data_IF_728757791826
#
_entry.id   IF_728757791826
#
_cell.length_a   1.000
_cell.length_b   1.000
_cell.length_c   1.000
_cell.angle_alpha   90.00
_cell.angle_beta   90.00
_cell.angle_gamma   90.00
#
_symmetry.space_group_name_H-M   'P 1'
#
loop_
_entity.id
_entity.type
_entity.pdbx_description
1 polymer ?
#
# COMPACT_ATOMS: atom_id res chain seq x y z
N UNK A 1 9.73 -5.26 18.16
CA UNK A 1 9.57 -4.19 17.11
C UNK A 1 10.65 -3.37 17.79
N UNK A 2 11.91 -3.35 17.10
CA UNK A 2 12.97 -1.64 17.64
C UNK A 2 11.89 -0.26 17.01
N UNK A 3 11.92 0.11 18.55
CA UNK A 3 11.31 1.40 18.52
C UNK A 3 12.41 2.42 18.43
N UNK A 4 12.15 2.89 17.26
CA UNK A 4 13.08 3.84 16.71
C UNK A 4 12.33 5.31 17.37
N UNK A 5 13.45 6.16 17.63
CA UNK A 5 13.18 7.02 18.74
C UNK A 5 13.21 8.41 17.26
N UNK A 6 12.13 8.64 17.29
CA UNK A 6 11.87 9.71 15.88
C UNK A 6 12.90 10.83 16.40
N UNK A 7 12.17 11.53 17.37
CA UNK A 7 13.48 13.22 17.22
C UNK A 7 15.09 12.67 17.19
N UNK A 8 15.35 11.34 17.66
CA UNK A 8 16.72 10.93 17.39
C UNK A 8 17.11 11.37 15.71
N UNK A 9 16.17 10.31 15.56
CA UNK A 9 16.12 10.46 13.47
C UNK A 9 15.79 11.40 12.57
N UNK A 10 15.13 12.20 13.18
CA UNK A 10 15.01 13.75 12.91
C UNK A 10 15.89 14.70 12.90
N UNK A 11 17.10 14.68 13.96
CA UNK A 11 17.81 15.42 13.92
C UNK A 11 19.37 14.67 13.28
N UNK A 12 19.45 13.69 13.41
CA UNK A 12 20.39 13.12 12.33
C UNK A 12 20.28 12.88 10.86
N UNK A 13 18.53 12.96 10.73
CA UNK A 13 18.37 13.13 8.55
C UNK A 13 19.01 14.63 8.81
N UNK A 14 19.12 15.47 9.64
CA UNK A 14 19.28 17.11 8.69
C UNK A 14 21.29 17.34 9.00
N UNK A 15 21.57 16.11 9.61
CA UNK A 15 23.26 16.41 9.42
C UNK A 15 23.42 15.55 8.41
N UNK A 16 24.56 16.19 7.08
CA UNK A 16 24.77 15.29 6.36
C UNK A 16 25.84 14.21 6.44
N UNK A 17 26.37 14.13 7.74
CA UNK A 17 27.13 13.21 8.26
C UNK A 17 26.54 11.99 8.85
N UNK A 18 25.56 11.92 9.22
CA UNK A 18 24.64 10.61 9.67
C UNK A 18 23.44 10.64 9.51
N UNK A 19 23.23 11.18 8.49
CA UNK A 19 21.67 10.88 7.63
C UNK A 19 21.56 9.82 6.38
N UNK A 20 22.90 9.47 6.37
CA UNK A 20 22.95 7.85 5.47
C UNK A 20 22.34 6.44 6.49
N UNK A 21 23.05 6.98 7.89
CA UNK A 21 23.05 5.79 9.00
C UNK A 21 21.45 5.50 9.54
N UNK A 22 21.25 7.00 9.71
CA UNK A 22 19.68 7.10 10.02
C UNK A 22 18.90 6.77 8.77
N UNK A 23 18.68 6.86 8.18
CA UNK A 23 18.29 6.55 6.78
C UNK A 23 18.02 4.53 6.59
N UNK A 24 19.36 4.30 6.38
CA UNK A 24 19.66 2.28 6.86
C UNK A 24 18.51 1.86 7.79
N UNK A 25 18.31 2.66 9.45
CA UNK A 25 17.61 2.13 10.37
C UNK A 25 15.97 2.40 10.15
N UNK A 26 15.83 3.68 9.27
CA UNK A 26 14.61 3.64 8.82
C UNK A 26 13.92 2.53 7.72
N UNK A 27 14.84 2.19 7.10
CA UNK A 27 14.44 1.50 6.21
C UNK A 27 14.78 0.06 6.85
N UNK A 28 15.82 -0.69 7.82
CA UNK A 28 15.62 -1.74 8.41
C UNK A 28 14.37 -1.86 9.41
N UNK A 29 14.07 -0.89 10.48
CA UNK A 29 12.73 -0.69 10.92
C UNK A 29 11.09 -0.80 10.19
N UNK A 30 11.26 0.04 9.20
CA UNK A 30 9.91 -0.11 7.98
C UNK A 30 9.65 -0.87 7.02
N UNK A 31 10.40 -1.39 6.40
CA UNK A 31 10.53 -2.12 4.95
C UNK A 31 9.77 -3.58 5.20
N UNK A 32 9.79 -4.33 6.22
CA UNK A 32 8.61 -5.50 6.05
C UNK A 32 7.62 -4.87 6.39
N UNK A 33 7.15 -3.85 7.31
CA UNK A 33 5.82 -3.51 7.25
C UNK A 33 4.74 -2.60 6.45
N UNK A 34 6.17 -1.74 5.24
CA UNK A 34 5.34 -1.40 4.79
C UNK A 34 5.62 -2.18 2.98
N UNK A 35 6.47 -3.37 3.23
CA UNK A 35 6.00 -3.91 2.11
C UNK A 35 4.89 -4.90 2.19
N UNK A 36 4.04 -5.48 3.76
CA UNK A 36 2.56 -6.01 3.29
C UNK A 36 1.88 -5.10 2.94
N UNK A 37 2.19 -3.79 3.48
CA UNK A 37 0.43 -2.99 3.39
C UNK A 37 0.47 -2.63 1.78
N UNK A 38 2.03 -2.74 1.37
CA UNK A 38 1.98 -2.69 -0.34
C UNK A 38 1.48 -4.07 -1.36
N UNK A 39 1.83 -5.08 -0.59
CA UNK A 39 1.44 -6.59 -1.06
C UNK A 39 -0.42 -6.69 -1.04
N UNK A 40 -0.50 -5.77 -0.29
CA UNK A 40 -1.98 -5.84 -0.45
C UNK A 40 -2.62 -5.57 -1.49
N UNK A 41 -2.17 -4.48 -1.93
CA UNK A 41 -2.71 -3.13 -3.40
C UNK A 41 -1.85 -4.44 -4.48
N UNK A 42 -0.82 -4.69 -4.28
CA UNK A 42 -0.02 -5.38 -5.73
C UNK A 42 -0.25 -6.92 -5.90
N UNK A 43 -0.65 -7.61 -4.93
CA UNK A 43 -1.11 -8.56 -4.90
C UNK A 43 0.11 -9.65 -5.71
N UNK A 44 1.11 -9.19 -5.63
CA UNK A 44 2.50 -9.93 -6.66
C UNK A 44 3.52 -9.29 -6.14
N UNK A 45 4.50 -10.72 -5.43
CA UNK A 45 5.44 -10.36 -5.03
C UNK A 45 6.79 -9.18 -5.74
N UNK A 46 6.71 -9.64 -7.34
CA UNK A 46 7.80 -8.86 -7.65
C UNK A 46 6.96 -7.41 -8.19
N UNK A 47 5.82 -7.03 -8.12
CA UNK A 47 5.53 -5.88 -8.64
C UNK A 47 5.74 -5.02 -6.51
N UNK A 48 5.08 -5.74 -5.53
CA UNK A 48 5.56 -5.29 -4.54
C UNK A 48 6.92 -4.62 -4.06
N UNK A 49 8.21 -5.79 -4.58
CA UNK A 49 9.35 -5.28 -4.14
C UNK A 49 10.20 -4.10 -5.17
N UNK A 50 9.24 -4.04 -6.65
CA UNK A 50 9.27 -2.51 -7.14
C UNK A 50 9.10 -1.39 -6.54
N UNK A 51 7.81 -1.60 -5.87
CA UNK A 51 6.97 0.06 -5.39
C UNK A 51 7.54 0.02 -4.31
N UNK A 52 7.81 -0.86 -3.43
CA UNK A 52 8.70 -0.94 -2.02
C UNK A 52 10.35 -0.34 -2.54
N UNK A 53 10.98 -0.74 -2.89
CA UNK A 53 11.97 0.22 -3.66
C UNK A 53 12.56 1.53 -4.05
N UNK A 54 10.96 2.02 -5.02
CA UNK A 54 10.95 3.34 -5.31
C UNK A 54 10.17 3.93 -4.54
N UNK A 55 9.48 3.29 -3.37
CA UNK A 55 9.22 4.10 -2.23
C UNK A 55 10.36 4.39 -1.03
N UNK A 56 11.34 3.80 -1.49
CA UNK A 56 12.51 4.28 -0.41
C UNK A 56 13.79 5.05 -1.20
N UNK A 57 13.52 4.99 -2.49
CA UNK A 57 14.06 6.07 -3.13
C UNK A 57 13.55 7.13 -3.17
N UNK A 58 12.18 7.49 -3.81
CA UNK A 58 11.16 8.69 -3.30
C UNK A 58 11.72 9.50 -1.57
N UNK A 59 11.63 8.49 -0.90
CA UNK A 59 12.35 8.75 0.20
C UNK A 59 12.96 9.64 0.78
N UNK A 60 14.31 8.88 0.24
CA UNK A 60 15.68 9.40 0.44
C UNK A 60 15.65 10.89 -0.32
N UNK A 61 15.51 10.56 -1.10
CA UNK A 61 15.42 12.18 -2.30
C UNK A 61 14.44 13.40 -1.21
N UNK A 62 13.34 12.90 -0.80
CA UNK A 62 12.33 13.96 0.04
C UNK A 62 12.76 14.19 1.17
N UNK A 63 13.59 13.20 1.99
CA UNK A 63 14.46 13.67 3.06
C UNK A 63 14.92 14.64 3.77
N UNK A 64 15.67 15.44 3.08
CA UNK A 64 15.88 16.54 3.53
C UNK A 64 14.81 17.72 3.91
N UNK A 65 13.74 17.34 3.41
CA UNK A 65 12.71 18.25 3.42
C UNK A 65 11.78 17.75 4.75
N UNK A 66 11.77 16.55 5.19
CA UNK A 66 11.14 16.13 6.34
C UNK A 66 11.01 17.02 7.36
N UNK A 67 10.31 17.26 7.98
CA UNK A 67 10.08 18.44 8.90
C UNK A 67 9.58 17.92 10.14
N UNK A 68 9.31 16.48 10.04
CA UNK A 68 8.65 15.59 11.01
C UNK A 68 7.07 16.39 11.93
N UNK A 69 6.48 16.73 10.66
CA UNK A 69 5.27 17.48 10.53
C UNK A 69 4.05 15.69 11.19
N UNK A 70 4.79 14.72 10.43
CA UNK A 70 4.29 13.47 11.12
C UNK A 70 4.94 12.52 11.08
N UNK A 71 4.54 11.74 11.96
CA UNK A 71 5.54 10.16 11.66
C UNK A 71 6.48 9.57 11.01
N UNK A 72 7.07 9.18 10.94
CA UNK A 72 7.73 9.12 9.96
C UNK A 72 7.61 8.24 9.27
N UNK A 73 6.81 6.51 9.52
CA UNK A 73 5.56 5.88 9.42
C UNK A 73 4.96 6.44 8.75
N UNK A 74 4.29 7.41 8.69
CA UNK A 74 2.86 8.16 8.25
C UNK A 74 3.22 8.55 6.68
N UNK A 75 4.50 9.36 6.80
CA UNK A 75 5.39 9.60 5.79
C UNK A 75 5.65 8.98 4.58
N UNK A 76 6.01 8.00 5.04
CA UNK A 76 6.58 6.69 4.22
C UNK A 76 6.01 6.06 3.30
N UNK A 77 4.56 5.81 4.15
CA UNK A 77 3.44 5.00 4.07
C UNK A 77 2.51 6.17 2.77
N UNK A 78 2.61 7.44 2.63
CA UNK A 78 2.08 8.19 2.16
C UNK A 78 3.05 8.30 0.35
N UNK A 79 4.03 7.80 0.56
CA UNK A 79 4.42 8.04 -0.40
C UNK A 79 4.55 6.40 -0.87
N UNK A 80 4.85 5.29 -0.15
CA UNK A 80 4.21 3.94 -0.79
C UNK A 80 2.98 3.97 -1.11
N UNK A 81 1.84 4.85 -0.61
CA UNK A 81 0.39 4.88 -0.86
C UNK A 81 0.52 5.45 -2.75
N UNK A 82 1.59 6.88 -2.94
CA UNK A 82 1.06 7.28 -4.15
C UNK A 82 2.06 6.27 -5.14
N UNK A 83 3.10 5.90 -4.99
CA UNK A 83 3.62 4.56 -5.83
C UNK A 83 2.70 3.89 -6.46
N UNK A 84 2.23 3.04 -5.13
CA UNK A 84 1.42 2.13 -5.43
C UNK A 84 -0.12 2.51 -6.81
N UNK A 85 -0.43 3.35 -6.74
CA UNK A 85 -1.13 4.29 -7.42
C UNK A 85 -0.81 4.42 -8.42
N UNK A 86 0.62 4.71 -8.95
CA UNK A 86 1.09 5.34 -9.94
C UNK A 86 1.37 3.73 -10.70
N UNK A 87 1.93 2.89 -9.95
CA UNK A 87 2.29 1.94 -10.52
C UNK A 87 1.26 1.05 -11.52
N UNK A 88 -0.52 1.05 -10.76
CA UNK A 88 -1.66 0.38 -11.43
C UNK A 88 -2.09 1.29 -12.25
N UNK A 89 -1.50 2.44 -12.17
CA UNK A 89 -1.70 3.20 -13.41
C UNK A 89 -1.48 2.94 -14.43
N UNK A 90 -0.21 2.93 -14.68
CA UNK A 90 0.51 2.84 -15.47
C UNK A 90 0.23 1.35 -16.02
N UNK A 91 0.64 0.35 -14.90
CA UNK A 91 0.04 -0.66 -15.75
C UNK A 91 -1.16 -1.38 -16.52
N UNK A 92 -1.98 -0.44 -15.90
CA UNK A 92 -3.34 -0.58 -17.13
C UNK A 92 -3.02 0.07 -18.09
N UNK A 93 -2.01 1.51 -18.08
CA UNK A 93 -2.07 1.84 -19.35
C UNK A 93 -1.65 1.38 -20.41
N UNK A 94 -0.29 0.22 -19.65
CA UNK A 94 0.41 -0.96 -21.32
C UNK A 94 -0.37 -1.70 -21.25
N UNK A 95 -1.53 -2.39 -20.63
CA UNK A 95 -1.95 -3.70 -20.78
C UNK A 95 -3.40 -3.04 -21.81
N UNK A 96 -3.92 -1.94 -22.24
CA UNK A 96 -5.02 -1.20 -23.22
C UNK A 96 -4.34 -1.19 -23.91
N UNK A 97 -3.63 -1.17 -24.20
CA UNK A 97 -2.84 -1.20 -25.85
C UNK A 97 -3.12 -2.47 -26.65
N UNK A 98 -3.25 -3.37 -26.02
CA UNK A 98 -3.64 -4.85 -26.53
C UNK A 98 -4.72 -5.63 -26.31
N UNK A 99 -5.23 -5.58 -25.32
CA UNK A 99 -6.93 -6.17 -25.15
C UNK A 99 -7.71 -5.36 -24.62
N UNK A 100 -8.69 -5.25 -24.84
CA UNK A 100 -10.35 -4.73 -24.05
C UNK A 100 -10.71 -5.50 -23.29
N UNK A 101 -10.77 -6.76 -23.45
CA UNK A 101 -10.97 -8.06 -22.44
C UNK A 101 -10.12 -8.57 -21.16
N UNK A 102 -8.71 -8.06 -21.30
CA UNK A 102 -7.49 -8.33 -20.12
C UNK A 102 -8.31 -8.46 -18.61
N UNK A 103 -9.47 -9.10 -18.21
CA UNK A 103 -9.75 -8.79 -16.83
C UNK A 103 -8.28 -9.13 -16.26
N UNK A 104 -7.46 -8.71 -15.39
CA UNK A 104 -6.06 -9.27 -14.91
C UNK A 104 -6.48 -10.01 -13.70
N UNK A 105 -6.02 -11.31 -14.04
CA UNK A 105 -6.37 -12.34 -13.43
C UNK A 105 -4.52 -12.31 -12.94
N UNK A 106 -4.75 -11.52 -11.37
CA UNK A 106 -4.35 -11.65 -10.44
C UNK A 106 -3.41 -12.73 -10.44
N UNK A 107 -2.40 -13.21 -11.20
CA UNK A 107 -2.00 -14.28 -10.63
C UNK A 107 -1.26 -14.80 -8.94
N UNK A 108 -2.66 -14.91 -8.17
CA UNK A 108 -2.38 -14.82 -7.00
C UNK A 108 -1.50 -16.17 -6.87
N UNK A 109 -0.10 -16.58 -6.76
CA UNK A 109 0.50 -17.36 -6.31
C UNK A 109 0.11 -17.44 -4.65
N UNK A 110 -0.78 -18.18 -4.25
CA UNK A 110 -0.85 -18.18 -3.02
C UNK A 110 0.57 -18.78 -2.31
N UNK A 111 0.47 -17.55 -1.24
CA UNK A 111 1.38 -17.21 -0.70
C UNK A 111 2.21 -18.44 0.77
N UNK A 112 3.56 -19.08 0.37
CA UNK A 112 3.34 -20.10 1.77
C UNK A 112 3.04 -19.89 3.22
N UNK A 113 2.81 -17.83 3.23
CA UNK A 113 2.06 -17.49 4.49
C UNK A 113 0.67 -17.69 4.69
N UNK A 114 0.09 -18.56 3.91
CA UNK A 114 -1.29 -17.99 3.91
C UNK A 114 -1.68 -19.77 4.00
N UNK A 115 -1.97 -19.54 5.34
CA UNK A 115 -2.74 -20.76 5.98
C UNK A 115 -4.28 -21.29 5.30
N UNK A 116 -4.16 -22.36 4.39
CA UNK A 116 -4.87 -22.69 2.88
C UNK A 116 -6.58 -22.52 3.52
N UNK A 117 -6.91 -21.71 4.06
CA UNK A 117 -8.32 -21.47 3.85
C UNK A 117 -8.92 -20.84 2.08
N UNK A 118 -9.48 -21.78 1.96
CA UNK A 118 -10.43 -21.52 0.44
C UNK A 118 -11.04 -19.87 0.44
N UNK A 119 -11.81 -19.54 2.07
CA UNK A 119 -12.05 -18.39 2.09
C UNK A 119 -11.25 -17.06 1.85
N UNK A 120 -9.99 -16.91 2.36
CA UNK A 120 -9.07 -16.42 2.29
C UNK A 120 -8.26 -15.91 0.88
N UNK A 121 -8.53 -17.32 0.00
CA UNK A 121 -7.96 -16.54 -1.08
C UNK A 121 -8.85 -16.39 -1.92
N UNK A 122 -10.06 -16.51 -1.79
CA UNK A 122 -11.45 -16.03 -2.79
C UNK A 122 -11.71 -14.67 -2.04
N UNK A 123 -11.69 -14.74 -0.74
CA UNK A 123 -11.26 -12.91 -0.78
C UNK A 123 -10.51 -12.10 -1.32
N UNK A 124 -9.26 -12.49 -1.69
CA UNK A 124 -8.06 -12.05 -2.55
C UNK A 124 -8.02 -11.68 -3.79
N UNK A 125 -8.82 -13.12 -3.84
CA UNK A 125 -9.26 -12.80 -5.76
C UNK A 125 -10.28 -11.88 -6.07
N UNK A 126 -11.28 -11.84 -4.66
CA UNK A 126 -12.55 -10.91 -5.22
C UNK A 126 -11.91 -9.34 -5.12
N UNK A 127 -10.87 -8.78 -4.15
CA UNK A 127 -10.06 -7.73 -3.87
C UNK A 127 -9.23 -7.61 -5.15
N UNK A 128 -8.58 -8.02 -5.77
CA UNK A 128 -8.01 -7.92 -7.23
C UNK A 128 -8.48 -7.62 -8.08
N UNK A 129 -10.20 -7.91 -8.21
CA UNK A 129 -11.16 -7.14 -9.60
C UNK A 129 -11.02 -6.20 -8.78
N UNK A 130 -10.99 -5.09 -7.53
CA UNK A 130 -11.51 -3.96 -7.56
C UNK A 130 -10.93 -2.95 -8.22
N UNK A 131 -11.26 -1.52 -8.73
CA UNK A 131 -10.15 -0.57 -8.82
C UNK A 131 -9.35 -0.16 -7.86
N UNK A 132 -8.21 0.58 -8.04
CA UNK A 132 -7.28 0.57 -7.29
C UNK A 132 -7.43 0.89 -5.97
N UNK A 133 -8.46 2.90 -6.17
CA UNK A 133 -8.83 3.58 -5.26
C UNK A 133 -10.14 2.80 -4.49
N UNK A 134 -10.28 1.75 -4.69
CA UNK A 134 -11.85 1.20 -4.22
C UNK A 134 -10.40 0.31 -3.49
N UNK A 135 -9.86 -0.56 -3.85
CA UNK A 135 -8.90 -1.75 -3.42
C UNK A 135 -8.43 -0.87 -1.66
N UNK A 136 -7.95 0.15 -2.12
CA UNK A 136 -6.85 0.41 -1.21
C UNK A 136 -7.65 1.02 -0.15
N UNK A 137 -8.51 1.55 -0.31
CA UNK A 137 -9.78 1.67 1.04
C UNK A 137 -10.47 0.71 1.39
N UNK A 138 -10.33 -0.10 0.89
CA UNK A 138 -10.80 -1.30 0.96
C UNK A 138 -9.54 -2.15 2.40
N UNK A 139 -8.86 -2.00 1.22
CA UNK A 139 -7.22 -2.74 2.44
C UNK A 139 -7.25 -1.86 3.86
N UNK A 140 -6.99 -0.91 3.56
CA UNK A 140 -6.80 0.03 4.42
C UNK A 140 -7.66 -0.12 5.87
N UNK A 141 -9.41 -0.03 5.17
CA UNK A 141 -10.27 -0.45 6.60
C UNK A 141 -10.47 -1.71 6.97
N UNK A 142 -10.15 -2.73 6.11
CA UNK A 142 -10.64 -3.96 6.49
C UNK A 142 -9.68 -4.79 7.21
N UNK A 143 -8.22 -4.70 6.46
CA UNK A 143 -6.96 -5.61 6.77
C UNK A 143 -6.10 -4.95 8.18
N UNK A 144 -5.90 -3.50 7.94
CA UNK A 144 -5.36 -2.26 8.78
C UNK A 144 -6.16 -1.55 9.88
N UNK A 145 -7.47 -1.80 9.70
CA UNK A 145 -8.61 -1.29 10.94
C UNK A 145 -8.60 0.05 11.01
N UNK A 146 -8.16 0.69 10.12
CA UNK A 146 -7.87 2.25 10.06
C UNK A 146 -9.39 3.05 10.29
N UNK A 147 -9.15 3.91 10.95
CA UNK A 147 -10.79 5.22 11.39
C UNK A 147 -10.69 5.71 9.52
N UNK A 148 -11.66 5.87 9.24
CA UNK A 148 -11.83 6.90 7.92
C UNK A 148 -11.11 8.01 7.89
N UNK A 149 -11.69 8.61 9.37
CA UNK A 149 -10.14 10.29 9.39
C UNK A 149 -8.92 9.93 9.24
N UNK A 150 -8.07 8.91 9.74
CA UNK A 150 -6.81 8.30 9.83
C UNK A 150 -6.91 8.51 7.85
N UNK A 151 -7.66 7.12 7.23
CA UNK A 151 -7.64 7.57 6.13
C UNK A 151 -8.06 8.67 5.26
N UNK A 152 -8.31 9.55 5.54
CA UNK A 152 -8.62 10.88 4.73
C UNK A 152 -7.48 11.96 4.77
N UNK A 153 -6.70 11.71 6.36
CA UNK A 153 -5.91 12.37 6.16
C UNK A 153 -4.50 11.93 5.38
N UNK A 154 -4.40 10.61 5.38
CA UNK A 154 -3.27 9.81 4.77
C UNK A 154 -3.65 10.08 3.08
N UNK A 155 -4.59 9.54 2.41
CA UNK A 155 -5.51 9.98 0.91
C UNK A 155 -5.50 11.50 0.21
N UNK A 156 -6.06 12.00 1.08
CA UNK A 156 -6.27 13.30 0.68
C UNK A 156 -8.18 13.44 0.24
N UNK A 157 -8.76 12.09 0.61
CA UNK A 157 -10.12 12.33 0.31
C UNK A 157 -11.20 12.45 1.51
N UNK A 158 -12.00 13.18 1.33
CA UNK A 158 -13.21 13.48 2.43
C UNK A 158 -13.90 11.47 2.61
N UNK A 159 -14.36 11.72 4.00
CA UNK A 159 -14.38 10.55 5.00
C UNK A 159 -15.57 10.33 4.52
N UNK A 160 -16.52 11.07 3.48
CA UNK A 160 -17.45 10.99 2.82
C UNK A 160 -17.52 9.95 1.79
N UNK A 161 -16.54 10.22 0.86
CA UNK A 161 -16.30 9.62 -0.28
C UNK A 161 -15.29 8.20 0.12
N UNK A 162 -14.92 8.62 1.10
CA UNK A 162 -14.33 6.88 1.45
C UNK A 162 -14.84 6.10 2.10
N UNK A 163 -16.34 5.98 2.86
CA UNK A 163 -17.40 5.37 3.42
C UNK A 163 -18.19 5.23 1.70
N UNK A 164 -18.54 6.03 1.03
CA UNK A 164 -18.61 5.40 -0.34
C UNK A 164 -18.54 4.34 -0.92
N UNK A 165 -17.47 4.63 -1.08
CA UNK A 165 -16.13 4.07 -2.03
C UNK A 165 -15.51 2.65 -0.88
N UNK A 166 -16.03 2.54 -0.22
CA UNK A 166 -15.62 1.25 0.86
C UNK A 166 -17.01 0.65 0.51
N UNK A 167 -18.77 0.77 0.80
CA UNK A 167 -19.01 0.59 0.62
C UNK A 167 -19.37 -0.04 -1.16
N UNK A 168 -19.19 0.34 -1.75
CA UNK A 168 -18.93 0.12 -2.90
C UNK A 168 -18.27 -1.29 -3.27
N UNK A 169 -16.77 -1.55 -2.87
CA UNK A 169 -16.24 -2.25 -2.77
C UNK A 169 -16.54 -3.37 -1.96
N UNK A 170 -17.11 -2.99 -0.74
CA UNK A 170 -17.49 -4.59 -0.36
C UNK A 170 -19.11 -4.99 -0.85
N UNK A 171 -19.89 -4.49 -1.65
CA UNK A 171 -20.84 -4.80 -2.43
C UNK A 171 -19.86 -5.74 -3.57
N UNK A 172 -19.17 -5.36 -4.34
CA UNK A 172 -18.43 -6.12 -5.08
C UNK A 172 -17.90 -7.03 -4.72
N UNK A 173 -17.18 -7.29 -3.93
CA UNK A 173 -16.87 -8.41 -3.53
C UNK A 173 -17.42 -9.29 -2.72
N UNK A 174 -18.70 -8.89 -2.39
CA UNK A 174 -20.12 -10.23 -2.04
C UNK A 174 -20.54 -10.31 -3.10
N UNK A 175 -20.62 -9.39 -4.34
CA UNK A 175 -21.05 -10.32 -5.47
C UNK A 175 -20.25 -11.10 -6.51
N UNK A 176 -19.09 -11.24 -6.15
CA UNK A 176 -18.01 -12.33 -6.79
C UNK A 176 -17.54 -13.43 -6.04
N UNK A 177 -18.12 -13.33 -4.78
CA UNK A 177 -17.84 -14.96 -3.40
C UNK A 177 -18.83 -15.33 -4.13
N UNK A 178 -20.01 -14.68 -3.96
CA UNK A 178 -21.76 -15.55 -4.18
C UNK A 178 -21.30 -15.83 -5.81
N UNK A 179 -20.71 -15.31 -6.63
CA UNK A 179 -20.93 -15.73 -8.21
C UNK A 179 -19.80 -17.12 -8.13
N UNK A 180 -19.27 -17.40 -7.66
CA UNK A 180 -18.17 -18.61 -7.02
C UNK A 180 -18.91 -19.67 -6.04
N UNK A 181 -20.41 -19.36 -5.47
CA UNK A 181 -20.43 -20.74 -4.60
C UNK A 181 -21.57 -21.48 -5.72
#
# INVERSE_FOLDING_TARGET
MAKIDEQDILKRIQDPQSRRRAFEEIVNVYSRQLYWKIHYMMQNHDDTDDVLQNTFIKAWKGLENFKGDSAIFTWLYRIAYNESLTFLKQRKQMTSIDDEDFVEQASFVADEYFDGDNTQELLMQAVSTLPAKQRQVFCMKYFEDKKYEEISDLVGTSVGALKASYHIAVEKITNFIKSKE
#
